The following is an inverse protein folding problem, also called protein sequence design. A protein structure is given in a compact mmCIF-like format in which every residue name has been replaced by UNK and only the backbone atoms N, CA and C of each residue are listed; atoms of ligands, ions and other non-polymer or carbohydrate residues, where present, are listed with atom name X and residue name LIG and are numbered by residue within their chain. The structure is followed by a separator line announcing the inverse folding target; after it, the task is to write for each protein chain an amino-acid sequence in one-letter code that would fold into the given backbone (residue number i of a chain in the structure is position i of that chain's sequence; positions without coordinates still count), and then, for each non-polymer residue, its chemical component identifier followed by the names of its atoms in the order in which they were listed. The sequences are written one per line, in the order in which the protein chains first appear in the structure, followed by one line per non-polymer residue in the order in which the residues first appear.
data_IF_905879122911
#
_entry.id   IF_905879122911
#
_cell.length_a   1.000
_cell.length_b   1.000
_cell.length_c   1.000
_cell.angle_alpha   90.00
_cell.angle_beta   90.00
_cell.angle_gamma   90.00
#
_symmetry.space_group_name_H-M   'P 1'
#
loop_
_entity.id
_entity.type
_entity.pdbx_description
1 polymer ?
#
# COMPACT_ATOMS: atom_id res chain seq x y z
N UNK A 1 44.12 44.02 -18.65
CA UNK A 1 42.82 44.34 -18.78
C UNK A 1 41.78 44.28 -17.24
N UNK A 2 41.23 45.55 -17.00
CA UNK A 2 41.13 46.34 -15.79
C UNK A 2 39.60 45.22 -15.39
N UNK A 3 40.20 44.62 -14.12
CA UNK A 3 39.46 43.14 -13.86
C UNK A 3 37.98 44.20 -12.74
N UNK A 4 37.52 44.55 -13.37
CA UNK A 4 36.00 45.60 -12.99
C UNK A 4 34.95 44.48 -12.50
N UNK A 5 33.97 44.55 -11.23
CA UNK A 5 33.44 42.96 -10.96
C UNK A 5 32.16 43.73 -11.96
N UNK A 6 31.68 42.19 -12.42
CA UNK A 6 30.28 42.05 -12.95
C UNK A 6 29.33 43.00 -12.45
N UNK A 7 28.66 44.00 -12.98
CA UNK A 7 26.92 44.28 -12.38
C UNK A 7 26.20 44.13 -13.27
N UNK A 8 25.12 44.21 -12.12
CA UNK A 8 24.17 43.58 -13.05
C UNK A 8 22.77 44.71 -12.19
N UNK A 9 21.60 44.91 -13.71
CA UNK A 9 20.82 45.85 -13.55
C UNK A 9 19.82 45.58 -12.76
N UNK A 10 19.19 43.94 -12.87
CA UNK A 10 18.30 43.72 -12.13
C UNK A 10 18.35 41.98 -11.41
N UNK A 11 17.80 41.34 -10.66
CA UNK A 11 17.79 40.48 -10.39
C UNK A 11 17.24 39.63 -10.78
N UNK A 12 18.00 38.80 -12.13
CA UNK A 12 17.19 37.71 -12.59
C UNK A 12 17.51 36.31 -12.22
N UNK A 13 16.91 35.96 -10.98
CA UNK A 13 17.51 34.04 -10.43
C UNK A 13 17.39 33.17 -11.78
N UNK A 14 16.41 33.25 -12.53
CA UNK A 14 16.67 32.02 -13.31
C UNK A 14 17.60 31.78 -14.16
N UNK A 15 17.87 33.43 -15.27
CA UNK A 15 18.87 33.62 -16.31
C UNK A 15 20.15 33.80 -15.19
N UNK A 16 20.20 33.52 -14.15
CA UNK A 16 21.57 33.35 -13.44
C UNK A 16 22.00 32.11 -13.21
N UNK A 17 21.28 31.33 -12.91
CA UNK A 17 21.01 29.59 -12.57
C UNK A 17 21.35 29.35 -13.95
N UNK A 18 20.58 29.49 -15.08
CA UNK A 18 21.08 29.00 -16.40
C UNK A 18 22.83 29.37 -16.62
N UNK A 19 23.15 30.34 -16.74
CA UNK A 19 24.46 30.59 -16.89
C UNK A 19 25.66 29.83 -16.01
N UNK A 20 25.24 29.81 -14.53
CA UNK A 20 25.97 28.83 -14.26
C UNK A 20 26.05 28.00 -14.37
N UNK A 21 24.61 26.89 -14.17
CA UNK A 21 24.46 25.51 -15.12
C UNK A 21 25.39 25.28 -16.60
N UNK A 22 25.44 26.34 -17.29
CA UNK A 22 26.34 26.33 -18.42
C UNK A 22 27.67 26.39 -17.77
N UNK A 23 28.20 27.10 -17.19
CA UNK A 23 29.56 27.42 -17.10
C UNK A 23 30.22 25.79 -16.37
N UNK A 24 29.01 24.92 -15.64
CA UNK A 24 29.72 23.95 -15.08
C UNK A 24 29.52 22.98 -15.84
N UNK A 25 28.77 22.70 -17.00
CA UNK A 25 28.65 22.34 -17.93
C UNK A 25 29.97 22.14 -18.68
N UNK A 26 30.09 23.09 -19.09
CA UNK A 26 31.57 23.39 -20.20
C UNK A 26 32.55 23.09 -19.39
N UNK A 27 33.05 23.12 -18.28
CA UNK A 27 33.86 23.28 -17.33
C UNK A 27 34.33 21.70 -16.87
N UNK A 28 33.15 20.85 -16.61
CA UNK A 28 32.96 19.66 -15.87
C UNK A 28 33.08 19.43 -14.99
N UNK A 29 32.25 20.68 -13.85
CA UNK A 29 32.72 21.16 -12.49
C UNK A 29 32.18 20.30 -11.36
N UNK A 30 31.25 19.30 -11.77
CA UNK A 30 31.29 17.99 -10.94
C UNK A 30 32.55 17.00 -11.06
N UNK A 31 33.07 16.34 -12.38
CA UNK A 31 33.72 15.69 -12.74
C UNK A 31 35.36 16.20 -12.19
N UNK A 32 35.43 17.73 -12.17
CA UNK A 32 36.46 18.27 -11.63
C UNK A 32 36.78 18.04 -9.92
N UNK A 33 35.53 18.73 -9.21
CA UNK A 33 35.29 18.21 -7.96
C UNK A 33 35.70 16.88 -7.29
N UNK A 34 35.14 15.48 -7.93
CA UNK A 34 35.86 14.21 -7.81
C UNK A 34 37.60 14.07 -8.07
N UNK A 35 37.62 14.51 -8.68
CA UNK A 35 39.48 14.58 -9.50
C UNK A 35 40.22 14.78 -8.87
N UNK A 36 40.16 16.33 -7.90
CA UNK A 36 40.47 16.74 -6.98
C UNK A 36 40.81 15.95 -5.59
N UNK A 37 39.79 14.56 -5.61
CA UNK A 37 39.40 14.13 -4.70
C UNK A 37 39.35 12.76 -4.98
N UNK A 38 39.90 12.03 -5.63
CA UNK A 38 40.57 10.91 -5.58
C UNK A 38 41.24 10.18 -4.50
N UNK A 39 41.96 10.46 -4.44
CA UNK A 39 42.93 10.13 -2.96
C UNK A 39 42.27 10.25 -1.65
N UNK A 40 40.85 10.91 -1.34
CA UNK A 40 40.32 11.24 -0.32
C UNK A 40 40.00 10.53 0.42
N UNK A 41 39.49 10.51 1.65
CA UNK A 41 38.74 10.01 2.21
C UNK A 41 37.12 9.65 1.66
N UNK A 42 36.64 8.32 1.28
CA UNK A 42 35.05 8.53 0.84
C UNK A 42 33.87 8.68 1.93
N UNK A 43 33.34 9.52 0.82
CA UNK A 43 31.58 9.26 2.13
C UNK A 43 30.78 8.79 0.57
N UNK A 44 30.48 7.22 1.65
CA UNK A 44 29.33 6.94 0.56
C UNK A 44 27.69 6.99 0.56
N UNK A 45 27.59 7.62 -0.72
CA UNK A 45 26.01 8.43 -0.85
C UNK A 45 25.29 7.20 -1.63
N UNK A 46 23.89 7.15 -1.32
CA UNK A 46 22.72 6.09 -1.77
C UNK A 46 22.08 7.10 -2.41
N UNK A 47 21.74 6.91 -3.73
CA UNK A 47 20.28 7.52 -4.03
C UNK A 47 19.30 6.72 -4.49
N UNK A 48 18.14 6.86 -3.90
CA UNK A 48 17.05 5.63 -3.60
C UNK A 48 16.64 5.93 -5.37
N UNK A 49 16.26 5.16 -5.87
CA UNK A 49 15.65 5.37 -6.85
C UNK A 49 14.58 5.42 -7.38
N UNK A 50 14.52 6.78 -7.98
CA UNK A 50 13.03 6.84 -8.47
C UNK A 50 12.25 5.48 -9.48
N UNK A 51 10.93 5.10 -9.20
CA UNK A 51 10.38 4.55 -10.15
C UNK A 51 10.28 5.46 -11.77
N UNK A 52 10.44 4.98 -12.90
CA UNK A 52 9.97 5.69 -13.63
C UNK A 52 9.06 5.67 -14.81
N UNK A 53 7.98 5.86 -13.82
CA UNK A 53 6.71 5.65 -14.22
C UNK A 53 5.92 6.40 -14.00
N UNK A 54 6.52 7.66 -13.68
CA UNK A 54 5.45 9.16 -14.05
C UNK A 54 6.49 10.40 -14.14
N UNK A 55 5.97 11.61 -14.27
CA UNK A 55 6.54 12.82 -13.81
C UNK A 55 6.67 12.97 -12.83
N UNK A 56 8.08 13.79 -12.74
CA UNK A 56 8.77 14.02 -11.20
C UNK A 56 7.57 14.89 -10.94
N UNK A 57 7.18 14.99 -9.44
CA UNK A 57 6.73 16.08 -8.29
C UNK A 57 7.74 17.09 -7.88
N UNK A 58 6.74 17.92 -7.26
CA UNK A 58 7.60 18.94 -6.13
C UNK A 58 8.23 18.25 -4.49
N UNK A 59 7.80 16.54 -4.55
CA UNK A 59 8.71 16.31 -3.34
C UNK A 59 9.76 15.43 -3.73
N UNK A 60 9.95 15.53 -5.19
CA UNK A 60 11.68 14.82 -5.98
C UNK A 60 12.55 15.85 -5.44
N UNK A 61 12.02 16.81 -5.97
CA UNK A 61 12.51 18.22 -5.86
C UNK A 61 13.39 18.47 -4.51
N UNK A 62 12.68 18.35 -3.35
CA UNK A 62 12.71 18.60 -2.18
C UNK A 62 13.47 18.16 -1.60
N UNK A 63 13.06 16.57 -1.81
CA UNK A 63 14.57 15.31 -1.28
C UNK A 63 15.71 15.56 -2.35
N UNK A 64 15.86 15.62 -3.50
CA UNK A 64 16.83 15.80 -4.28
C UNK A 64 17.64 17.17 -3.49
N UNK A 65 17.35 17.90 -3.53
CA UNK A 65 18.07 19.19 -2.87
C UNK A 65 18.62 18.83 -1.55
N UNK A 66 17.76 18.42 -0.64
CA UNK A 66 18.47 17.58 0.38
C UNK A 66 19.60 16.88 0.53
N UNK A 67 19.39 15.68 -0.50
CA UNK A 67 20.60 15.32 -0.65
C UNK A 67 21.37 15.49 -1.04
N UNK A 68 21.44 16.68 -2.15
CA UNK A 68 23.05 17.25 -3.38
C UNK A 68 23.52 18.09 -1.79
N UNK A 69 22.77 19.17 -0.99
CA UNK A 69 23.61 19.65 0.12
C UNK A 69 24.00 19.19 0.85
N UNK A 70 23.83 17.92 1.35
CA UNK A 70 24.68 17.08 2.22
C UNK A 70 25.89 16.68 1.38
N UNK A 71 26.06 16.31 0.18
CA UNK A 71 26.78 15.69 -0.62
C UNK A 71 27.95 16.84 -0.84
N UNK A 72 27.71 17.97 -1.64
CA UNK A 72 28.47 19.04 -1.09
C UNK A 72 28.82 19.34 0.02
N UNK A 73 28.71 19.21 1.00
CA UNK A 73 29.04 19.70 2.06
C UNK A 73 29.98 18.68 2.36
N UNK A 74 30.11 17.80 1.95
CA UNK A 74 30.84 16.35 2.37
C UNK A 74 32.16 16.71 1.51
N UNK A 75 31.90 16.87 0.53
CA UNK A 75 32.93 17.32 -0.40
C UNK A 75 33.89 18.66 -0.12
N UNK A 76 32.76 19.91 0.60
CA UNK A 76 33.94 21.00 1.10
C UNK A 76 34.56 20.67 2.42
N UNK A 77 34.69 19.73 3.02
CA UNK A 77 35.14 18.99 4.04
C UNK A 77 36.18 18.07 3.75
N UNK A 78 36.18 18.10 2.72
CA UNK A 78 37.53 17.49 1.80
C UNK A 78 37.44 15.84 1.22
N UNK A 79 35.87 15.32 1.52
CA UNK A 79 35.78 14.04 1.06
C UNK A 79 35.09 13.56 -0.89
N UNK A 80 35.80 12.53 -0.70
CA UNK A 80 35.39 11.78 -2.40
C UNK A 80 34.49 11.37 -1.87
N UNK A 81 32.77 12.11 -2.97
CA UNK A 81 31.59 11.58 -2.89
C UNK A 81 31.41 11.53 -4.37
N UNK A 82 30.97 9.98 -4.66
CA UNK A 82 30.60 9.65 -5.46
C UNK A 82 28.88 9.50 -5.94
N UNK A 83 28.34 10.13 -6.63
CA UNK A 83 27.00 9.89 -6.99
C UNK A 83 26.45 9.79 -8.62
N UNK A 84 25.63 8.53 -8.32
CA UNK A 84 25.06 7.97 -9.31
C UNK A 84 23.34 7.55 -9.43
N UNK A 85 23.14 8.38 -10.37
CA UNK A 85 21.90 7.40 -10.49
C UNK A 85 20.95 6.49 -10.16
N UNK A 86 20.03 6.16 -10.28
CA UNK A 86 19.69 4.95 -10.30
C UNK A 86 17.91 4.42 -10.63
N UNK A 87 17.95 4.33 -11.30
CA UNK A 87 16.21 3.15 -11.82
C UNK A 87 15.76 2.46 -11.29
N UNK A 88 14.16 2.42 -10.54
CA UNK A 88 13.86 1.07 -10.62
C UNK A 88 12.58 1.12 -11.62
N UNK A 89 12.91 0.16 -11.67
CA UNK A 89 12.57 -0.69 -13.73
C UNK A 89 11.39 -1.65 -13.10
N UNK A 90 11.61 -2.41 -12.18
CA UNK A 90 10.04 -3.46 -12.19
C UNK A 90 9.15 -3.41 -11.46
N UNK A 91 8.22 -4.15 -11.03
CA UNK A 91 6.89 -4.60 -10.05
C UNK A 91 5.78 -3.82 -11.00
N UNK A 92 4.70 -4.47 -9.77
CA UNK A 92 3.54 -3.43 -10.53
C UNK A 92 2.67 -2.20 -10.78
N UNK A 93 3.80 -1.56 -10.54
CA UNK A 93 3.12 0.41 -11.18
C UNK A 93 3.62 0.12 -12.35
N UNK A 94 4.63 -0.46 -12.49
CA UNK A 94 4.91 -0.88 -14.24
C UNK A 94 4.35 -1.26 -14.99
N UNK A 95 3.87 -3.12 -14.79
CA UNK A 95 2.99 -3.68 -15.22
C UNK A 95 1.83 -3.29 -15.58
N UNK A 96 0.60 -2.58 -14.28
CA UNK A 96 -0.48 -1.94 -14.25
C UNK A 96 -0.48 -0.87 -15.55
N UNK A 97 0.44 -0.18 -15.61
CA UNK A 97 0.43 1.23 -16.31
C UNK A 97 0.36 0.50 -17.89
N UNK A 98 1.11 -0.56 -18.09
CA UNK A 98 1.36 -1.03 -19.62
C UNK A 98 -0.39 -1.85 -19.56
N UNK A 99 -0.42 -2.48 -18.87
CA UNK A 99 -1.33 -3.15 -18.88
C UNK A 99 -2.90 -2.21 -19.52
N UNK A 100 -2.97 -0.90 -18.69
CA UNK A 100 -3.73 -0.04 -18.69
C UNK A 100 -3.54 0.81 -20.55
N UNK A 101 -2.34 0.34 -20.86
CA UNK A 101 -2.08 1.29 -22.10
C UNK A 101 -2.47 0.62 -22.83
N UNK A 102 -2.02 -1.12 -23.26
CA UNK A 102 -2.49 -1.94 -24.11
C UNK A 102 -3.78 -2.52 -23.94
N UNK A 103 -4.75 -1.91 -22.93
CA UNK A 103 -5.65 -2.11 -22.96
C UNK A 103 -6.20 -3.98 -22.58
N UNK A 104 -5.32 -4.80 -21.61
CA UNK A 104 -5.06 -6.10 -21.50
C UNK A 104 -5.16 -6.22 -19.95
N UNK A 105 -5.59 -7.24 -19.38
CA UNK A 105 -5.34 -7.49 -18.15
C UNK A 105 -4.25 -8.45 -17.97
N UNK A 106 -4.03 -9.25 -16.92
CA UNK A 106 -3.36 -9.98 -16.52
C UNK A 106 -3.26 -11.72 -17.17
N UNK A 107 -4.46 -11.59 -17.40
CA UNK A 107 -5.21 -12.82 -18.03
C UNK A 107 -4.79 -13.11 -19.58
N UNK A 108 -4.26 -12.18 -20.27
CA UNK A 108 -4.41 -11.63 -21.41
C UNK A 108 -3.02 -12.10 -22.15
N UNK A 109 -1.92 -11.87 -21.19
CA UNK A 109 -0.68 -12.60 -21.34
C UNK A 109 -0.35 -14.00 -21.37
N UNK A 110 0.19 -14.08 -22.24
CA UNK A 110 0.39 -15.26 -22.58
C UNK A 110 -0.66 -16.11 -23.88
N UNK A 111 -1.47 -15.03 -24.12
CA UNK A 111 -2.58 -15.78 -25.09
C UNK A 111 -2.80 -14.50 -25.70
N UNK A 112 -3.17 -13.47 -25.61
CA UNK A 112 -3.55 -12.48 -26.79
C UNK A 112 -1.83 -11.60 -26.47
N UNK A 113 -1.23 -11.42 -26.12
CA UNK A 113 0.36 -10.76 -26.40
C UNK A 113 1.06 -11.85 -25.62
N UNK A 114 2.33 -11.75 -26.25
CA UNK A 114 3.60 -12.91 -25.72
C UNK A 114 4.30 -12.49 -24.33
N UNK A 115 4.38 -13.49 -23.87
CA UNK A 115 5.36 -12.51 -22.45
C UNK A 115 6.42 -11.41 -22.88
N UNK A 116 7.61 -11.65 -24.00
CA UNK A 116 8.03 -11.15 -24.33
C UNK A 116 7.91 -9.65 -24.69
N UNK A 117 6.84 -9.76 -25.70
CA UNK A 117 6.37 -8.62 -26.24
C UNK A 117 6.17 -7.92 -24.56
N UNK A 118 5.25 -8.13 -23.72
CA UNK A 118 4.62 -7.59 -22.73
C UNK A 118 5.76 -6.89 -22.33
N UNK A 119 7.27 -7.87 -21.76
CA UNK A 119 8.26 -7.28 -20.97
C UNK A 119 8.94 -6.69 -21.94
N UNK A 120 8.89 -6.37 -22.88
CA UNK A 120 9.72 -5.40 -24.08
C UNK A 120 8.80 -4.05 -23.98
N UNK A 121 6.85 -4.12 -23.65
CA UNK A 121 6.47 -2.93 -23.35
C UNK A 121 6.78 -2.38 -22.49
N UNK A 122 6.41 -3.25 -21.18
CA UNK A 122 7.43 -2.59 -19.81
C UNK A 122 8.93 -2.20 -20.03
N UNK A 123 9.54 -2.57 -20.43
CA UNK A 123 10.91 -2.05 -20.83
C UNK A 123 11.23 -0.73 -21.40
N UNK A 124 10.15 -0.52 -22.45
CA UNK A 124 9.46 0.87 -23.37
C UNK A 124 8.87 1.91 -22.40
N UNK A 125 8.16 1.66 -21.71
CA UNK A 125 7.82 2.72 -20.46
C UNK A 125 8.43 3.18 -19.74
N UNK A 126 9.48 2.44 -18.96
CA UNK A 126 10.25 2.64 -17.85
C UNK A 126 11.14 4.17 -18.37
N UNK A 127 11.31 3.76 -20.13
CA UNK A 127 12.71 4.71 -20.90
C UNK A 127 11.78 6.37 -20.79
N UNK A 128 10.55 5.88 -20.78
CA UNK A 128 9.69 7.29 -21.64
C UNK A 128 9.90 8.64 -20.49
N UNK A 129 10.02 8.22 -18.83
CA UNK A 129 10.12 9.19 -18.10
C UNK A 129 11.52 9.63 -17.66
N UNK A 130 12.63 8.74 -18.47
CA UNK A 130 14.21 9.13 -17.75
C UNK A 130 14.72 10.58 -18.56
N UNK A 131 14.11 10.96 -19.45
CA UNK A 131 14.91 11.99 -19.97
C UNK A 131 14.17 13.51 -19.40
N UNK A 132 12.84 13.39 -18.69
CA UNK A 132 12.08 14.22 -17.61
C UNK A 132 12.80 14.51 -16.57
N UNK A 133 12.80 13.30 -16.09
CA UNK A 133 13.67 13.48 -14.74
C UNK A 133 15.12 14.31 -15.00
N UNK A 134 15.76 13.07 -16.09
CA UNK A 134 17.18 13.77 -16.47
C UNK A 134 17.37 15.27 -16.42
N UNK A 135 16.19 15.99 -17.30
CA UNK A 135 16.20 17.33 -17.33
C UNK A 135 16.09 18.58 -15.85
N UNK A 136 15.18 17.63 -15.04
CA UNK A 136 14.63 18.45 -14.02
C UNK A 136 15.72 18.19 -12.97
N UNK A 137 16.53 16.90 -13.08
CA UNK A 137 18.06 16.75 -12.45
C UNK A 137 19.00 18.00 -12.65
N UNK A 138 18.95 18.07 -13.55
CA UNK A 138 20.18 18.76 -14.35
C UNK A 138 20.08 20.49 -14.04
N UNK A 139 18.18 21.05 -14.07
CA UNK A 139 17.66 22.22 -13.64
C UNK A 139 18.03 22.71 -12.59
N UNK A 140 17.93 22.05 -11.08
CA UNK A 140 17.43 22.05 -9.88
C UNK A 140 19.16 22.08 -9.71
N UNK A 141 19.99 21.73 -10.38
CA UNK A 141 21.71 22.11 -10.14
C UNK A 141 22.19 20.23 -9.13
N UNK A 142 21.24 19.68 -9.12
CA UNK A 142 21.81 18.53 -8.59
C UNK A 142 22.97 17.23 -9.04
N UNK A 143 23.97 17.89 -8.98
CA UNK A 143 25.41 16.93 -9.39
C UNK A 143 25.02 15.60 -9.30
N UNK A 144 24.93 14.57 -10.10
CA UNK A 144 24.25 13.11 -10.17
C UNK A 144 25.41 12.91 -11.69
N UNK A 145 25.63 11.53 -11.59
CA UNK A 145 26.47 10.54 -12.52
C UNK A 145 24.52 10.24 -13.54
N UNK A 146 24.32 10.90 -14.09
CA UNK A 146 23.37 10.87 -15.03
C UNK A 146 23.87 9.46 -16.16
N UNK A 147 24.63 9.64 -16.74
CA UNK A 147 25.66 9.18 -18.05
C UNK A 147 25.08 6.98 -17.83
N UNK A 148 25.85 7.29 -16.43
CA UNK A 148 26.11 5.67 -15.57
C UNK A 148 25.06 5.28 -14.68
N UNK A 149 23.77 5.33 -15.07
CA UNK A 149 22.76 5.06 -13.60
C UNK A 149 22.84 3.87 -13.66
N UNK A 150 22.51 3.54 -12.57
CA UNK A 150 22.45 1.68 -12.16
C UNK A 150 20.87 1.67 -12.06
N UNK A 151 20.45 0.55 -12.63
CA UNK A 151 18.79 0.14 -13.56
C UNK A 151 19.19 -1.52 -13.19
N UNK A 152 17.37 -1.42 -12.59
CA UNK A 152 17.13 -2.93 -11.88
C UNK A 152 17.02 -3.91 -12.89
N UNK A 153 16.52 -3.47 -14.13
CA UNK A 153 16.65 -4.86 -15.37
C UNK A 153 17.94 -4.80 -16.00
N UNK A 154 18.83 -4.30 -15.44
CA UNK A 154 20.62 -4.71 -16.11
C UNK A 154 20.87 -5.88 -15.36
N UNK A 155 21.49 -6.59 -16.54
CA UNK A 155 21.73 -8.60 -16.05
C UNK A 155 22.55 -8.43 -15.16
N UNK A 156 23.75 -7.84 -14.96
CA UNK A 156 24.42 -7.47 -13.40
C UNK A 156 23.77 -7.40 -12.55
N UNK A 157 22.73 -6.45 -12.65
CA UNK A 157 22.06 -5.72 -11.15
C UNK A 157 21.31 -7.21 -11.08
N UNK A 158 20.50 -7.66 -11.96
CA UNK A 158 19.44 -9.21 -11.62
C UNK A 158 20.92 -10.37 -10.62
N UNK A 159 21.58 -10.30 -11.69
CA UNK A 159 22.89 -11.27 -11.00
C UNK A 159 23.46 -11.36 -9.29
N UNK A 160 23.47 -9.58 -9.29
CA UNK A 160 24.07 -9.77 -7.69
C UNK A 160 22.85 -9.78 -6.83
N UNK A 161 21.39 -9.63 -7.54
CA UNK A 161 20.33 -10.02 -6.76
C UNK A 161 20.32 -11.90 -6.73
N UNK A 162 20.45 -12.33 -7.77
CA UNK A 162 20.38 -13.65 -7.68
C UNK A 162 21.42 -14.16 -6.42
N UNK A 163 23.17 -13.92 -6.37
CA UNK A 163 23.71 -13.83 -5.47
C UNK A 163 23.33 -13.81 -4.19
N UNK A 164 22.80 -12.33 -3.88
CA UNK A 164 22.40 -12.37 -2.70
C UNK A 164 21.28 -13.16 -2.09
N UNK A 165 19.89 -13.81 -3.00
CA UNK A 165 18.88 -14.61 -2.78
C UNK A 165 20.00 -16.05 -2.59
N UNK A 166 20.82 -16.33 -3.42
CA UNK A 166 21.57 -17.61 -2.83
C UNK A 166 22.24 -17.59 -1.55
N UNK A 167 22.71 -16.45 -1.19
CA UNK A 167 23.57 -16.14 -0.03
C UNK A 167 22.51 -16.37 1.01
N UNK A 168 21.07 -16.00 1.38
CA UNK A 168 20.25 -15.77 1.98
C UNK A 168 19.50 -17.38 2.28
N UNK A 169 19.73 -18.09 1.38
CA UNK A 169 19.24 -19.50 0.74
C UNK A 169 20.16 -20.77 1.05
N UNK A 170 21.49 -20.21 1.39
CA UNK A 170 22.34 -20.94 1.73
C UNK A 170 22.61 -20.42 3.50
N UNK A 171 22.10 -19.71 3.92
CA UNK A 171 21.72 -19.85 5.44
C UNK A 171 20.53 -19.64 6.19
N UNK A 172 19.60 -20.43 5.54
CA UNK A 172 18.61 -20.85 5.96
C UNK A 172 17.73 -19.63 6.37
N UNK A 173 17.58 -18.77 5.29
CA UNK A 173 17.12 -17.47 5.76
C UNK A 173 15.67 -17.24 4.85
N UNK A 174 15.94 -17.96 3.23
CA UNK A 174 14.87 -18.16 2.65
C UNK A 174 14.42 -19.57 2.48
N UNK A 175 12.97 -19.52 3.28
CA UNK A 175 12.36 -20.56 2.81
C UNK A 175 10.84 -20.44 2.18
N UNK A 176 10.37 -21.08 1.96
CA UNK A 176 9.15 -21.97 0.88
C UNK A 176 7.77 -22.33 2.30
N UNK A 177 6.72 -21.39 2.48
CA UNK A 177 5.97 -21.66 3.81
C UNK A 177 4.48 -21.50 2.83
N UNK A 178 3.49 -22.05 3.46
CA UNK A 178 2.06 -21.69 3.44
C UNK A 178 1.61 -20.36 4.72
N UNK A 179 1.40 -19.18 4.44
CA UNK A 179 0.78 -18.05 5.31
C UNK A 179 -0.51 -17.82 5.09
N UNK A 180 -1.13 -17.11 5.37
CA UNK A 180 -2.61 -15.95 5.35
C UNK A 180 -1.97 -14.45 4.87
N UNK A 181 -2.26 -14.72 3.71
CA UNK A 181 -1.21 -12.88 3.37
C UNK A 181 -2.31 -12.06 2.49
N UNK A 182 -2.23 -10.94 2.82
CA UNK A 182 -3.23 -10.23 2.15
C UNK A 182 -2.52 -10.10 0.67
N UNK A 183 -4.12 -10.22 -0.07
CA UNK A 183 -3.52 -10.62 -1.54
C UNK A 183 -4.72 -9.26 -2.27
N UNK A 184 -4.08 -9.04 -3.50
CA UNK A 184 -5.06 -8.36 -4.37
C UNK A 184 -5.14 -9.16 -5.49
N UNK A 185 -6.85 -9.23 -5.47
CA UNK A 185 -7.39 -9.76 -6.51
C UNK A 185 -7.40 -9.53 -8.01
N UNK A 186 -7.00 -8.04 -8.29
CA UNK A 186 -6.65 -7.43 -9.61
C UNK A 186 -5.50 -7.46 -9.89
N UNK A 187 -4.14 -7.31 -9.14
CA UNK A 187 -2.93 -8.04 -9.33
C UNK A 187 -2.68 -9.41 -9.39
N UNK A 188 -3.52 -10.25 -8.97
CA UNK A 188 -3.47 -11.57 -8.85
C UNK A 188 -2.16 -11.93 -7.96
N UNK A 189 -1.92 -11.36 -6.91
CA UNK A 189 -0.70 -11.48 -6.33
C UNK A 189 -0.62 -10.95 -4.92
N UNK A 190 -0.26 -11.71 -4.04
CA UNK A 190 0.25 -11.56 -2.60
C UNK A 190 0.87 -10.04 -2.32
N UNK A 191 0.44 -9.23 -1.51
CA UNK A 191 1.01 -8.22 -0.87
C UNK A 191 1.69 -7.98 0.68
N UNK A 192 2.89 -7.13 0.29
CA UNK A 192 3.38 -7.24 1.52
C UNK A 192 2.65 -6.21 2.71
N UNK A 193 3.32 -6.04 4.24
CA UNK A 193 2.79 -5.49 4.62
C UNK A 193 3.21 -4.01 4.37
N UNK A 194 4.15 -3.73 4.33
CA UNK A 194 4.34 -2.33 3.78
C UNK A 194 4.00 -1.51 2.40
N UNK A 195 3.45 -2.38 1.49
CA UNK A 195 2.36 -2.46 0.32
C UNK A 195 0.72 -2.09 0.51
N UNK A 196 0.47 -2.37 1.96
CA UNK A 196 -0.52 -2.17 2.70
C UNK A 196 -0.95 -1.50 3.54
N UNK A 197 0.59 -0.43 3.76
CA UNK A 197 -0.01 1.03 4.85
C UNK A 197 0.47 2.08 3.62
N UNK A 198 0.75 1.91 2.80
CA UNK A 198 1.05 3.00 2.09
C UNK A 198 -0.22 3.86 1.76
N UNK A 199 -0.23 5.07 2.13
CA UNK A 199 -0.88 6.54 1.67
C UNK A 199 -2.11 5.83 0.55
N UNK A 200 -3.12 5.86 1.18
CA UNK A 200 -4.74 5.81 -0.06
C UNK A 200 -4.85 4.32 -0.11
N UNK A 201 -4.13 3.37 0.74
CA UNK A 201 -4.80 2.02 0.05
C UNK A 201 -5.75 1.83 1.22
N UNK A 202 -5.68 2.41 3.03
CA UNK A 202 -6.68 2.05 3.12
C UNK A 202 -7.96 3.22 3.21
N UNK A 203 -9.05 3.10 2.44
CA UNK A 203 -10.35 3.61 2.10
C UNK A 203 -11.63 3.30 3.16
N UNK A 204 -12.34 4.58 3.06
CA UNK A 204 -13.82 4.17 3.62
C UNK A 204 -14.59 3.76 2.78
N UNK A 205 -15.14 2.44 3.54
CA UNK A 205 -16.20 1.74 2.07
C UNK A 205 -17.32 1.23 3.59
N UNK A 206 -18.54 1.48 2.36
CA UNK A 206 -20.00 1.11 3.44
C UNK A 206 -19.82 -0.71 3.13
N UNK A 207 -19.98 -1.50 4.40
CA UNK A 207 -20.16 -2.91 4.17
C UNK A 207 -21.90 -3.18 4.58
N UNK A 208 -22.25 -4.23 4.63
CA UNK A 208 -23.79 -5.01 4.74
C UNK A 208 -22.99 -5.82 5.66
N UNK A 209 -23.63 -5.04 7.12
CA UNK A 209 -23.64 -5.89 8.24
C UNK A 209 -24.91 -6.64 8.98
N UNK A 210 -24.58 -7.99 8.87
CA UNK A 210 -25.82 -9.25 9.17
C UNK A 210 -26.06 -9.29 10.77
N UNK A 211 -26.67 -9.48 11.55
CA UNK A 211 -27.39 -10.04 12.42
C UNK A 211 -28.52 -10.81 12.38
N UNK A 212 -27.87 -12.03 13.15
CA UNK A 212 -28.51 -13.28 12.95
C UNK A 212 -28.96 -13.71 14.66
N UNK A 213 -30.12 -13.86 14.66
CA UNK A 213 -30.54 -14.74 15.29
C UNK A 213 -30.67 -16.30 15.51
N UNK A 214 -29.42 -16.67 16.66
CA UNK A 214 -29.68 -18.87 16.43
C UNK A 214 -29.96 -18.79 17.74
N UNK A 215 -31.97 -19.56 17.63
CA UNK A 215 -32.43 -19.96 18.62
C UNK A 215 -31.81 -21.11 19.11
N UNK A 216 -31.61 -21.36 20.52
CA UNK A 216 -30.94 -22.06 21.36
C UNK A 216 -31.39 -23.58 21.41
N UNK A 217 -31.54 -24.47 21.19
CA UNK A 217 -32.04 -26.50 21.28
C UNK A 217 -31.51 -26.21 22.52
N UNK A 218 -32.45 -26.70 23.56
CA UNK A 218 -32.50 -27.02 24.94
C UNK A 218 -31.81 -28.58 25.17
N UNK A 219 -30.34 -28.99 25.70
CA UNK A 219 -30.78 -30.30 25.97
C UNK A 219 -29.19 -30.11 26.91
N UNK A 220 -28.32 -30.85 27.42
CA UNK A 220 -27.59 -31.38 28.82
C UNK A 220 -26.60 -30.58 28.73
N UNK A 221 -26.19 -29.17 27.53
CA UNK A 221 -25.12 -28.67 27.38
C UNK A 221 -25.31 -27.07 27.56
N UNK A 222 -26.99 -26.66 26.72
CA UNK A 222 -27.34 -25.53 27.38
C UNK A 222 -28.15 -25.28 28.28
N UNK A 223 -28.38 -26.35 28.96
CA UNK A 223 -29.42 -26.35 30.37
C UNK A 223 -29.06 -24.97 31.13
N UNK A 224 -28.32 -24.46 31.34
CA UNK A 224 -27.72 -23.28 32.18
C UNK A 224 -27.92 -22.00 31.64
N UNK A 225 -28.31 -22.14 29.90
CA UNK A 225 -28.49 -20.66 29.58
C UNK A 225 -30.42 -20.30 30.46
N UNK A 226 -30.83 -21.83 30.30
CA UNK A 226 -32.39 -21.25 30.36
C UNK A 226 -32.67 -21.21 32.25
N UNK A 227 -31.40 -21.30 33.11
CA UNK A 227 -32.09 -20.82 34.48
C UNK A 227 -31.99 -19.63 34.49
N UNK A 228 -33.42 -19.29 34.99
CA UNK A 228 -34.06 -18.01 35.37
C UNK A 228 -35.16 -17.46 34.67
N UNK A 229 -35.54 -17.70 33.05
CA UNK A 229 -36.38 -17.89 32.45
C UNK A 229 -37.67 -18.11 32.74
N UNK A 230 -37.52 -19.58 33.00
CA UNK A 230 -38.40 -20.60 33.48
C UNK A 230 -39.12 -20.47 34.72
N UNK A 231 -38.49 -18.94 35.74
CA UNK A 231 -39.02 -18.49 36.57
C UNK A 231 -40.21 -17.41 36.31
N UNK A 232 -41.38 -18.04 37.28
CA UNK A 232 -42.77 -17.03 37.22
C UNK A 232 -42.43 -15.77 37.58
N UNK A 233 -42.43 -15.16 36.63
CA UNK A 233 -42.34 -13.20 37.16
C UNK A 233 -42.95 -13.52 38.52
N UNK A 234 -42.46 -12.76 39.33
CA UNK A 234 -43.57 -12.60 40.93
C UNK A 234 -44.40 -11.59 40.54
N UNK A 235 -45.62 -12.11 40.39
CA UNK A 235 -46.98 -11.14 40.31
C UNK A 235 -46.89 -10.48 41.60
N UNK A 236 -46.01 -9.06 41.83
CA UNK A 236 -46.40 -7.84 42.80
C UNK A 236 -48.18 -7.91 43.11
N UNK A 237 -48.97 -8.74 44.04
CA UNK A 237 -49.52 -8.24 44.09
C UNK A 237 -49.73 -6.83 45.47
N UNK A 238 -49.82 -5.78 44.59
CA UNK A 238 -50.01 -4.39 45.31
C UNK A 238 -50.97 -4.63 46.24
N UNK A 239 -50.91 -3.81 47.64
CA UNK A 239 -52.36 -3.76 48.39
C UNK A 239 -53.87 -2.79 47.28
N UNK A 240 -54.53 -4.23 47.83
CA UNK A 240 -55.59 -3.41 46.73
C UNK A 240 -56.49 -4.01 45.61
N UNK A 241 -55.76 -4.81 45.12
CA UNK A 241 -56.46 -5.65 43.68
C UNK A 241 -57.47 -6.22 44.18
N UNK A 242 -58.78 -5.57 43.99
CA UNK A 242 -60.19 -6.33 43.82
C UNK A 242 -60.56 -6.66 42.89
N UNK A 243 -60.68 -8.30 42.33
CA UNK A 243 -60.97 -8.59 41.28
C UNK A 243 -62.09 -8.23 39.91
N UNK A 244 -61.29 -7.18 39.13
CA UNK A 244 -61.85 -7.11 37.26
C UNK A 244 -60.91 -7.46 36.81
N UNK A 245 -60.84 -8.25 35.96
CA UNK A 245 -60.17 -9.06 34.81
C UNK A 245 -60.90 -8.61 33.36
N UNK A 246 -59.70 -7.18 33.22
CA UNK A 246 -59.52 -6.41 31.65
C UNK A 246 -58.94 -7.40 31.15
N UNK A 247 -58.15 -7.83 30.11
CA UNK A 247 -57.57 -8.52 28.97
C UNK A 247 -56.79 -7.13 28.26
N UNK A 248 -55.94 -6.51 28.60
CA UNK A 248 -54.77 -5.94 27.94
C UNK A 248 -54.85 -6.87 26.72
N UNK A 249 -54.76 -5.85 25.43
CA UNK A 249 -54.76 -6.01 24.05
C UNK A 249 -53.26 -6.30 23.55
N UNK A 250 -52.94 -7.43 22.88
CA UNK A 250 -51.45 -7.81 22.18
C UNK A 250 -50.49 -7.79 22.67
N UNK A 251 -49.99 -9.14 23.99
CA UNK A 251 -49.13 -9.82 23.07
C UNK A 251 -49.20 -10.48 22.51
N UNK A 252 -48.88 -9.89 20.97
CA UNK A 252 -49.00 -11.11 20.06
C UNK A 252 -47.46 -11.93 20.32
N UNK A 253 -47.69 -13.43 20.36
CA UNK A 253 -46.47 -14.37 20.27
C UNK A 253 -45.03 -14.44 19.68
N UNK A 254 -44.22 -13.89 20.08
CA UNK A 254 -42.99 -13.72 19.41
C UNK A 254 -41.85 -15.13 20.42
N UNK A 255 -41.84 -16.19 19.76
CA UNK A 255 -41.85 -17.47 20.81
C UNK A 255 -40.98 -17.25 21.64
N UNK A 256 -41.44 -17.85 23.26
CA UNK A 256 -40.38 -17.91 24.07
C UNK A 256 -38.71 -18.81 24.00
N UNK A 257 -37.74 -18.30 24.04
CA UNK A 257 -36.99 -19.11 24.02
C UNK A 257 -35.56 -18.16 24.17
N UNK A 258 -34.45 -18.94 24.79
CA UNK A 258 -33.04 -18.07 24.53
C UNK A 258 -32.19 -18.16 22.78
N UNK A 259 -32.11 -17.02 22.54
CA UNK A 259 -31.73 -16.96 21.26
C UNK A 259 -29.74 -16.45 21.74
N UNK A 260 -28.79 -16.86 21.13
CA UNK A 260 -27.86 -16.41 20.71
C UNK A 260 -27.86 -15.32 19.52
N UNK A 261 -27.40 -13.86 20.03
CA UNK A 261 -26.79 -13.23 18.82
C UNK A 261 -25.45 -13.40 17.97
N UNK A 262 -25.79 -13.83 17.14
CA UNK A 262 -24.07 -13.57 16.16
C UNK A 262 -24.45 -12.38 14.88
N UNK A 263 -23.15 -11.61 15.28
CA UNK A 263 -23.13 -10.57 13.82
C UNK A 263 -21.69 -10.70 12.96
N UNK A 264 -21.86 -10.38 11.89
CA UNK A 264 -20.76 -10.49 11.14
C UNK A 264 -20.69 -9.06 10.32
N UNK A 265 -19.93 -8.65 9.79
CA UNK A 265 -18.90 -7.68 9.08
C UNK A 265 -18.91 -8.44 7.89
N UNK A 266 -20.03 -8.60 6.65
CA UNK A 266 -19.37 -9.06 5.21
C UNK A 266 -18.62 -8.37 4.75
N UNK A 267 -16.98 -8.99 4.94
CA UNK A 267 -15.75 -8.69 3.66
C UNK A 267 -16.85 -9.10 2.16
N UNK A 268 -17.61 -8.01 1.93
CA UNK A 268 -17.57 -8.17 0.25
C UNK A 268 -16.50 -8.17 -0.55
N UNK A 269 -15.82 -9.52 -0.20
CA UNK A 269 -14.64 -10.01 -1.37
C UNK A 269 -15.91 -9.62 -2.23
N UNK A 270 -15.76 -9.09 -3.60
CA UNK A 270 -15.79 -9.41 -4.74
C UNK A 270 -14.95 -10.62 -5.36
N UNK A 271 -15.51 -11.82 -5.00
CA UNK A 271 -15.58 -13.41 -5.32
C UNK A 271 -15.88 -13.05 -6.98
N UNK A 272 -15.26 -12.70 -7.35
CA UNK A 272 -15.71 -12.75 -8.66
C UNK A 272 -16.08 -14.10 -9.39
N UNK A 273 -17.38 -14.30 -9.83
CA UNK A 273 -18.25 -16.02 -10.40
C UNK A 273 -17.05 -16.55 -10.70
N UNK A 274 -16.26 -16.63 -10.06
CA UNK A 274 -15.46 -18.24 -10.51
C UNK A 274 -15.67 -19.64 -9.75
N UNK A 275 -16.09 -20.87 -9.78
CA UNK A 275 -16.33 -21.72 -8.85
C UNK A 275 -14.66 -21.91 -8.18
N UNK A 276 -13.89 -21.57 -7.44
CA UNK A 276 -12.85 -22.24 -6.77
C UNK A 276 -13.12 -23.48 -6.84
N UNK A 277 -12.11 -24.77 -6.93
CA UNK A 277 -12.66 -26.23 -6.67
C UNK A 277 -12.71 -26.23 -4.83
N UNK A 278 -11.94 -25.40 -4.18
CA UNK A 278 -11.71 -25.50 -2.86
C UNK A 278 -12.83 -24.44 -2.28
N UNK A 279 -13.37 -25.15 -1.73
CA UNK A 279 -14.68 -24.82 -0.66
C UNK A 279 -14.78 -23.31 0.23
N UNK A 280 -16.19 -23.01 0.27
CA UNK A 280 -16.39 -21.92 0.88
C UNK A 280 -16.05 -21.63 2.27
N UNK A 281 -14.81 -21.34 2.91
CA UNK A 281 -14.13 -20.90 3.79
C UNK A 281 -15.26 -19.61 4.65
N UNK A 282 -15.32 -20.24 5.64
CA UNK A 282 -15.96 -19.39 6.95
C UNK A 282 -15.16 -18.00 7.03
N UNK A 283 -16.50 -16.52 6.89
CA UNK A 283 -16.35 -16.24 7.62
C UNK A 283 -15.43 -15.28 9.26
N UNK A 284 -14.88 -15.11 10.03
CA UNK A 284 -14.67 -14.86 11.46
C UNK A 284 -15.77 -14.37 11.60
N UNK A 285 -16.73 -15.14 12.29
CA UNK A 285 -17.58 -14.86 13.40
C UNK A 285 -17.06 -14.78 15.14
N UNK A 286 -17.56 -12.74 14.81
CA UNK A 286 -17.54 -12.88 16.36
C UNK A 286 -18.73 -13.27 16.99
N UNK A 287 -18.59 -14.40 17.93
CA UNK A 287 -19.87 -14.48 19.25
C UNK A 287 -19.61 -13.67 19.89
N UNK A 288 -20.35 -12.85 20.70
CA UNK A 288 -20.75 -12.26 22.05
C UNK A 288 -22.21 -13.17 22.41
N UNK A 289 -21.94 -13.83 23.84
CA UNK A 289 -23.15 -14.82 24.13
C UNK A 289 -23.61 -13.58 25.10
N UNK A 290 -24.58 -12.91 24.79
CA UNK A 290 -25.61 -12.41 25.55
C UNK A 290 -26.96 -13.18 25.69
N UNK A 291 -27.46 -13.65 26.92
CA UNK A 291 -28.84 -13.62 27.34
C UNK A 291 -30.02 -12.61 26.61
N UNK A 292 -30.46 -12.56 25.45
CA UNK A 292 -31.36 -11.51 24.84
C UNK A 292 -32.87 -11.58 24.95
N UNK A 293 -33.71 -10.59 25.79
CA UNK A 293 -35.06 -10.89 25.68
C UNK A 293 -35.56 -10.30 24.07
N UNK A 294 -36.54 -11.13 23.27
CA UNK A 294 -36.22 -10.70 21.69
C UNK A 294 -36.65 -9.60 21.63
N UNK A 295 -37.44 -8.25 22.05
CA UNK A 295 -37.84 -7.00 21.88
C UNK A 295 -36.38 -6.14 22.09
N UNK A 296 -34.93 -6.48 22.49
CA UNK A 296 -33.63 -5.42 22.50
C UNK A 296 -32.87 -5.70 20.88
N UNK A 297 -33.36 -6.81 20.18
CA UNK A 297 -32.52 -6.91 18.59
C UNK A 297 -33.37 -6.25 17.51
N UNK A 298 -32.91 -5.04 16.85
CA UNK A 298 -33.04 -4.56 15.57
C UNK A 298 -33.00 -5.69 14.77
N UNK A 299 -34.05 -5.72 13.73
CA UNK A 299 -33.87 -7.15 12.88
C UNK A 299 -32.94 -6.57 11.70
N UNK A 300 -32.17 -6.53 11.09
CA UNK A 300 -32.14 -6.31 9.60
C UNK A 300 -30.29 -6.12 9.40
N UNK A 301 -30.02 -6.31 7.97
CA UNK A 301 -28.93 -5.65 7.47
C UNK A 301 -28.71 -4.26 7.58
N UNK A 302 -27.75 -3.77 8.53
CA UNK A 302 -27.38 -2.56 8.53
C UNK A 302 -26.12 -2.26 7.87
N UNK A 303 -26.20 -1.24 7.11
CA UNK A 303 -25.18 -0.22 6.44
C UNK A 303 -23.76 0.10 7.66
N UNK A 304 -22.99 -0.58 7.16
CA UNK A 304 -21.81 0.27 8.15
C UNK A 304 -20.53 0.55 7.74
N UNK A 305 -20.31 1.79 8.08
CA UNK A 305 -19.23 2.03 7.89
C UNK A 305 -17.41 2.03 8.10
N UNK A 306 -16.64 1.19 7.21
CA UNK A 306 -15.25 0.48 8.18
C UNK A 306 -14.05 1.37 7.02
N UNK A 307 -13.01 1.02 7.59
CA UNK A 307 -11.75 1.13 7.04
C UNK A 307 -11.40 0.15 6.32
N UNK A 308 -10.92 -0.21 4.61
CA UNK A 308 -10.43 -1.02 3.97
C UNK A 308 -9.25 -0.72 3.08
N UNK A 309 -8.58 -1.52 2.92
CA UNK A 309 -7.53 -2.16 2.04
C UNK A 309 -8.35 -1.87 0.93
N UNK A 310 -7.49 -1.24 -0.35
CA UNK A 310 -7.58 -1.02 -1.82
C UNK A 310 -6.68 -1.15 -2.76
N UNK A 311 -5.97 -1.67 -3.55
CA UNK A 311 -5.18 -2.09 -4.37
C UNK A 311 -5.79 -2.79 -5.71
#
# INVERSE_FOLDING_TARGET
MDKRFPQYDELDLPRVAEEVLKQWEAEDTFGQSLELRKDAPPFVFYEGPPSANGLPGIHHVMARAIKDIFCRYQTQKGKLVHRKAGWDTHGLPIELGVEKELGITKEDIGKKISIEEYNAACKKAVMRYTDVWNDMTRRIGFWLDLEHPYVTYTTKYIESVWWLLKQLYDQDLLYKGYTIQPYSPAAGTGLSSHELNQPGTYKPVKDTSAVAMFKVIRDKSSEFLFSGIDSPSPREKGPGDEGHSHPLPGRGAVGEGVFILAWTTAALFSCARRRSPWGRRPQTVILELQPVHPRAADHGAREVTGRRVFQ
#
